data_IF_583167766855
#
_entry.id   IF_583167766855
#
_cell.length_a   1.000
_cell.length_b   1.000
_cell.length_c   1.000
_cell.angle_alpha   90.00
_cell.angle_beta   90.00
_cell.angle_gamma   90.00
#
_symmetry.space_group_name_H-M   'P 1'
#
loop_
_entity.id
_entity.type
_entity.pdbx_description
1 polymer ?
#
# COMPACT_ATOMS: atom_id res chain seq x y z
N UNK A 1 9.79 12.45 10.56
CA UNK A 1 9.83 12.09 11.97
C UNK A 1 8.08 11.68 11.83
N UNK A 2 7.84 10.52 11.94
CA UNK A 2 7.03 9.73 11.52
C UNK A 2 5.79 10.05 12.91
N UNK A 3 4.88 10.72 12.53
CA UNK A 3 3.39 10.47 13.67
C UNK A 3 2.97 9.64 13.94
N UNK A 4 1.93 9.70 15.17
CA UNK A 4 1.35 8.72 15.25
C UNK A 4 -0.24 8.42 14.04
N UNK A 5 -0.19 9.86 13.58
CA UNK A 5 -1.63 9.88 12.83
C UNK A 5 -1.03 9.09 11.78
N UNK A 6 0.08 9.09 11.28
CA UNK A 6 0.58 8.41 9.75
C UNK A 6 0.64 7.05 9.82
N UNK A 7 0.76 6.23 10.97
CA UNK A 7 0.36 4.85 11.00
C UNK A 7 -1.47 4.38 10.60
N UNK A 8 -1.88 5.22 11.24
CA UNK A 8 -3.05 4.59 10.77
C UNK A 8 -3.15 5.12 9.37
N UNK A 9 -2.54 5.61 8.09
CA UNK A 9 -2.53 5.89 6.93
C UNK A 9 -2.29 4.01 6.34
N UNK A 10 -1.75 3.52 6.82
CA UNK A 10 -1.15 2.91 6.22
C UNK A 10 -2.23 1.64 5.65
N UNK A 11 -3.17 1.62 5.45
CA UNK A 11 -4.29 0.65 4.93
C UNK A 11 -4.35 1.91 3.70
N UNK A 12 -4.95 2.92 4.17
CA UNK A 12 -5.43 3.76 2.79
C UNK A 12 -4.21 3.77 1.84
N UNK A 13 -3.01 3.96 2.24
CA UNK A 13 -1.74 3.82 1.64
C UNK A 13 -1.55 2.70 0.71
N UNK A 14 -1.50 1.74 1.28
CA UNK A 14 -1.85 0.45 0.48
C UNK A 14 -2.85 -0.02 -0.48
N UNK A 15 -4.32 0.97 -0.06
CA UNK A 15 -5.37 0.88 -1.29
C UNK A 15 -5.11 1.37 -2.06
N UNK A 16 -4.33 3.12 -2.40
CA UNK A 16 -4.24 3.81 -3.04
C UNK A 16 -2.96 3.00 -4.44
N UNK A 17 -2.29 2.37 -3.21
CA UNK A 17 -1.11 1.93 -4.45
C UNK A 17 -1.52 0.95 -5.61
N UNK A 18 -2.58 0.02 -4.68
CA UNK A 18 -3.26 -0.71 -5.57
C UNK A 18 -4.24 0.00 -6.83
N UNK A 19 -4.96 0.77 -6.16
CA UNK A 19 -5.90 1.42 -7.35
C UNK A 19 -4.54 2.45 -8.05
N UNK A 20 -3.98 2.92 -7.79
CA UNK A 20 -3.14 3.10 -9.05
C UNK A 20 -1.96 2.57 -9.85
N UNK A 21 -1.95 1.08 -9.18
CA UNK A 21 -1.91 0.51 -10.15
C UNK A 21 -2.42 -0.38 -11.17
N UNK A 22 -3.87 -0.50 -10.55
CA UNK A 22 -5.07 -1.24 -11.44
C UNK A 22 -4.92 0.00 -12.43
N UNK A 23 -5.27 0.90 -12.23
CA UNK A 23 -4.92 2.36 -13.52
C UNK A 23 -4.32 2.12 -14.48
N UNK A 24 -3.31 2.05 -13.96
CA UNK A 24 -1.47 2.07 -14.40
C UNK A 24 -2.41 0.81 -15.49
N UNK A 25 -2.30 -0.51 -15.66
CA UNK A 25 -2.80 -1.64 -16.04
C UNK A 25 -3.87 -1.44 -17.76
N UNK A 26 -4.60 -0.19 -17.32
CA UNK A 26 -5.86 0.04 -18.06
C UNK A 26 -5.43 0.05 -19.58
N UNK A 27 -5.37 -1.06 -20.88
CA UNK A 27 -5.09 -1.09 -21.87
C UNK A 27 -5.48 0.06 -22.52
N UNK A 28 -5.15 1.03 -23.33
CA UNK A 28 -5.21 2.29 -24.09
C UNK A 28 -5.10 1.87 -25.73
N UNK A 29 -6.30 2.05 -26.55
CA UNK A 29 -6.47 1.36 -27.43
C UNK A 29 -6.86 2.69 -28.13
N UNK A 30 -5.91 2.78 -29.32
CA UNK A 30 -6.33 3.73 -30.30
C UNK A 30 -6.27 3.30 -31.99
N UNK A 31 -6.89 3.63 -32.75
CA UNK A 31 -7.77 3.57 -34.30
C UNK A 31 -6.69 4.43 -35.50
N UNK A 32 -5.72 3.72 -35.85
CA UNK A 32 -4.76 4.50 -36.97
C UNK A 32 -5.63 4.02 -38.44
N UNK A 33 -5.21 4.65 -39.22
CA UNK A 33 -4.99 4.50 -40.78
C UNK A 33 -3.73 4.35 -41.40
N UNK A 34 -3.28 2.79 -42.04
CA UNK A 34 -2.53 2.44 -42.34
C UNK A 34 -2.84 2.21 -43.75
N UNK A 35 -1.67 2.23 -44.48
CA UNK A 35 -1.83 1.44 -46.08
C UNK A 35 -1.53 0.20 -46.16
N UNK A 36 -1.78 -0.98 -47.13
CA UNK A 36 -0.93 -2.17 -47.66
C UNK A 36 0.58 -1.83 -47.39
N UNK A 37 1.63 -2.90 -47.40
CA UNK A 37 3.01 -2.87 -47.59
C UNK A 37 3.23 -3.18 -48.90
N UNK A 38 2.41 -3.30 -49.67
CA UNK A 38 2.55 -3.80 -51.41
C UNK A 38 1.42 -3.29 -52.26
N UNK A 39 1.63 -2.78 -53.57
CA UNK A 39 0.59 -2.20 -54.43
C UNK A 39 -0.48 -2.94 -54.67
N UNK A 40 -1.30 -2.98 -54.61
CA UNK A 40 -1.77 -1.25 -54.79
C UNK A 40 -2.11 -1.08 -53.19
N UNK A 41 -1.60 0.10 -53.15
CA UNK A 41 -1.63 0.58 -51.12
C UNK A 41 -2.64 1.16 -50.88
N UNK A 42 -3.49 -0.09 -50.77
CA UNK A 42 -4.74 0.18 -49.97
C UNK A 42 -4.72 0.62 -48.71
N UNK A 43 -5.83 1.90 -48.39
CA UNK A 43 -5.80 2.23 -46.79
C UNK A 43 -6.94 1.02 -46.14
N UNK A 44 -6.62 1.00 -45.06
CA UNK A 44 -7.15 0.43 -44.17
C UNK A 44 -7.02 0.31 -42.14
N UNK A 45 -7.69 0.32 -41.97
CA UNK A 45 -7.93 0.34 -40.77
C UNK A 45 -7.10 -0.45 -39.32
N UNK A 46 -5.88 0.12 -38.56
CA UNK A 46 -4.88 -0.91 -38.00
C UNK A 46 -5.90 -0.30 -36.63
N UNK A 47 -5.61 -1.22 -35.10
CA UNK A 47 -5.85 -1.24 -34.01
C UNK A 47 -4.85 -0.84 -33.07
N UNK A 48 -4.29 -0.01 -32.41
CA UNK A 48 -2.88 -0.23 -31.98
C UNK A 48 -3.49 -0.22 -30.25
N UNK A 49 -3.16 -1.38 -29.68
CA UNK A 49 -2.97 -1.40 -27.93
C UNK A 49 -2.09 -0.91 -27.55
N UNK A 50 -1.55 -0.91 -26.36
CA UNK A 50 -0.92 -0.47 -25.45
C UNK A 50 -1.38 -0.43 -23.41
N UNK A 51 0.11 -0.29 -23.12
CA UNK A 51 -0.44 0.14 -21.59
C UNK A 51 0.50 1.57 -21.32
N UNK A 52 -0.42 3.02 -20.93
CA UNK A 52 0.02 3.89 -20.90
C UNK A 52 1.00 3.92 -19.69
N UNK A 53 2.27 4.96 -20.38
CA UNK A 53 3.42 4.84 -19.47
C UNK A 53 2.91 6.50 -18.30
N UNK A 54 2.47 6.27 -17.54
CA UNK A 54 1.98 7.37 -16.67
C UNK A 54 3.20 7.56 -15.72
N UNK A 55 4.20 8.47 -16.02
CA UNK A 55 5.61 8.61 -15.00
C UNK A 55 4.97 9.33 -13.73
N UNK A 56 3.80 10.05 -13.94
CA UNK A 56 3.33 10.71 -12.47
C UNK A 56 2.66 9.62 -11.74
N UNK A 57 2.27 8.88 -12.06
CA UNK A 57 1.77 7.25 -11.57
C UNK A 57 2.65 6.57 -10.72
N UNK A 58 3.46 6.48 -11.41
CA UNK A 58 4.76 5.80 -11.17
C UNK A 58 6.06 6.28 -9.74
N UNK A 59 5.75 7.65 -10.00
CA UNK A 59 6.79 8.59 -9.24
C UNK A 59 5.50 8.63 -7.77
N UNK A 60 3.97 8.35 -8.10
CA UNK A 60 3.09 8.69 -7.04
C UNK A 60 3.38 7.01 -6.22
N UNK A 61 3.25 5.95 -7.17
CA UNK A 61 3.47 4.49 -6.36
C UNK A 61 5.10 4.64 -5.47
N UNK A 62 5.96 5.36 -5.59
CA UNK A 62 7.40 5.26 -5.38
C UNK A 62 7.20 5.87 -4.19
N UNK A 63 6.87 6.92 -4.31
CA UNK A 63 6.41 7.60 -2.85
C UNK A 63 6.08 7.18 -1.99
N UNK A 64 4.63 6.25 -2.10
CA UNK A 64 3.82 5.66 -1.15
C UNK A 64 4.44 4.51 -0.95
N UNK A 65 5.23 4.07 -1.86
CA UNK A 65 6.01 2.63 -1.60
C UNK A 65 7.23 2.67 -0.75
N UNK A 66 7.84 3.71 -0.06
CA UNK A 66 8.53 4.51 0.83
C UNK A 66 8.06 5.17 1.91
N UNK A 67 7.03 5.28 2.33
CA UNK A 67 5.63 5.83 3.26
C UNK A 67 5.54 4.08 4.07
N UNK A 68 4.99 3.70 2.92
CA UNK A 68 4.33 2.15 3.79
C UNK A 68 6.26 1.53 3.97
N UNK A 69 7.17 1.61 3.79
CA UNK A 69 8.31 0.75 4.11
C UNK A 69 8.78 1.57 5.84
N UNK A 70 8.69 2.99 5.53
CA UNK A 70 8.96 3.91 6.83
C UNK A 70 8.21 3.63 7.62
N UNK A 71 6.79 3.17 8.02
CA UNK A 71 5.74 2.61 8.35
C UNK A 71 6.40 0.96 8.96
N UNK A 72 6.66 0.15 8.00
CA UNK A 72 7.10 -0.44 8.59
C UNK A 72 8.02 -1.12 9.50
N UNK A 73 9.14 -0.34 9.16
CA UNK A 73 10.82 -0.16 9.85
C UNK A 73 10.05 0.30 11.17
N UNK A 74 9.15 1.75 11.78
CA UNK A 74 9.07 1.21 12.76
C UNK A 74 8.37 0.15 13.54
N UNK A 75 7.30 -0.45 12.61
CA UNK A 75 7.08 -1.66 13.43
C UNK A 75 7.93 -2.90 13.81
N UNK A 76 8.98 -2.51 12.70
CA UNK A 76 10.27 -3.45 13.35
C UNK A 76 11.01 -3.12 14.04
N UNK A 77 11.35 -2.03 14.43
CA UNK A 77 12.32 -1.21 15.43
C UNK A 77 11.62 -1.37 17.29
N UNK A 78 9.86 -1.93 17.22
CA UNK A 78 9.61 -2.06 18.44
C UNK A 78 10.35 -3.31 19.29
N UNK A 79 10.86 -2.84 20.20
CA UNK A 79 11.88 -3.84 21.14
C UNK A 79 11.00 -5.11 21.66
N UNK A 80 9.56 -5.09 21.95
CA UNK A 80 9.15 -6.23 22.36
C UNK A 80 8.54 -7.42 21.12
N UNK A 81 9.01 -8.35 21.13
CA UNK A 81 7.80 -9.41 19.98
C UNK A 81 6.60 -9.26 20.17
N UNK A 82 5.85 -9.39 21.06
CA UNK A 82 4.46 -8.90 21.47
C UNK A 82 3.73 -7.50 21.07
N UNK A 83 4.57 -6.85 21.15
CA UNK A 83 3.91 -5.00 20.47
C UNK A 83 4.71 -5.10 19.02
N UNK A 84 5.72 -5.87 18.73
CA UNK A 84 5.58 -5.96 16.94
C UNK A 84 4.39 -7.03 16.52
N UNK A 85 4.22 -7.52 17.01
CA UNK A 85 2.89 -8.63 16.84
C UNK A 85 1.51 -7.58 17.07
N UNK A 86 1.01 -6.87 18.11
CA UNK A 86 0.37 -5.92 18.11
C UNK A 86 0.30 -5.09 17.16
N UNK A 87 0.87 -4.53 16.78
CA UNK A 87 1.45 -3.27 15.99
C UNK A 87 0.86 -3.95 14.67
N UNK A 88 1.40 -4.80 14.05
CA UNK A 88 1.33 -5.47 12.89
C UNK A 88 -0.21 -5.42 12.91
N UNK A 89 -1.21 -6.41 13.63
CA UNK A 89 -2.63 -6.35 13.96
C UNK A 89 -3.43 -5.63 13.93
N UNK A 90 -2.68 -4.26 14.80
CA UNK A 90 -3.60 -3.37 14.78
C UNK A 90 -3.28 -2.27 13.46
N UNK A 91 -2.44 -1.96 12.46
CA UNK A 91 -1.62 -1.08 11.74
C UNK A 91 -2.28 -2.20 10.46
N UNK A 92 -1.70 -2.99 10.21
CA UNK A 92 -1.35 -3.82 8.81
C UNK A 92 -2.92 -4.41 8.91
N UNK A 93 -3.61 -4.69 9.68
CA UNK A 93 -4.68 -5.45 9.74
C UNK A 93 -5.60 -4.59 10.03
N UNK A 94 -5.80 -3.63 11.13
CA UNK A 94 -6.87 -3.16 11.08
C UNK A 94 -7.92 -3.46 12.35
N UNK A 95 -7.13 -4.07 13.13
CA UNK A 95 -7.98 -4.89 13.92
C UNK A 95 -8.49 -4.21 15.03
N UNK A 96 -9.67 -4.60 15.84
CA UNK A 96 -10.34 -4.51 17.00
C UNK A 96 -9.37 -4.80 18.27
N UNK A 97 -9.28 -3.52 19.33
CA UNK A 97 -8.19 -4.42 20.53
C UNK A 97 -9.18 -4.96 20.76
N UNK A 98 -9.64 -5.44 21.08
CA UNK A 98 -10.79 -7.01 21.24
C UNK A 98 -10.20 -8.34 20.62
N UNK A 99 -10.63 -7.97 19.42
CA UNK A 99 -10.11 -8.95 18.77
C UNK A 99 -8.44 -9.17 18.57
N UNK A 100 -7.74 -8.16 18.54
CA UNK A 100 -6.08 -8.15 19.47
C UNK A 100 -5.86 -9.40 20.42
N UNK A 101 -6.66 -9.13 21.46
CA UNK A 101 -6.70 -9.48 22.74
C UNK A 101 -7.13 -11.15 22.59
N UNK A 102 -8.19 -11.09 21.93
CA UNK A 102 -8.65 -12.90 21.77
C UNK A 102 -7.27 -13.90 20.97
N UNK A 103 -6.96 -12.83 19.59
CA UNK A 103 -6.13 -13.50 18.68
C UNK A 103 -4.70 -13.67 19.48
N UNK A 104 -4.36 -12.79 20.62
CA UNK A 104 -3.27 -12.96 21.19
C UNK A 104 -2.92 -13.67 22.80
N UNK A 105 -4.38 -14.64 22.60
CA UNK A 105 -3.90 -15.83 23.51
C UNK A 105 -5.14 -15.59 24.90
N UNK A 106 -6.13 -14.58 24.70
CA UNK A 106 -7.02 -14.44 25.74
C UNK A 106 -6.54 -14.54 27.33
N UNK A 107 -5.60 -13.92 27.48
CA UNK A 107 -4.64 -14.33 29.04
C UNK A 107 -4.67 -12.71 29.37
N UNK A 108 -4.90 -11.68 28.84
CA UNK A 108 -5.04 -10.50 28.74
C UNK A 108 -5.98 -9.09 28.08
N UNK A 109 -6.56 -8.17 29.18
CA UNK A 109 -7.99 -7.24 28.68
C UNK A 109 -7.12 -6.58 27.84
N UNK A 110 -8.19 -5.81 26.61
CA UNK A 110 -7.62 -5.33 25.50
C UNK A 110 -6.72 -3.97 26.10
N UNK A 111 -7.26 -3.37 26.90
CA UNK A 111 -6.99 -2.22 27.48
C UNK A 111 -4.65 -2.59 28.13
N UNK A 112 -4.59 -3.99 28.26
CA UNK A 112 -3.22 -4.17 28.67
C UNK A 112 -2.43 -4.10 27.50
N UNK A 113 -3.27 -4.52 26.18
CA UNK A 113 -2.50 -4.46 25.08
C UNK A 113 -2.51 -3.07 24.55
N UNK A 114 -3.44 -2.51 24.43
CA UNK A 114 -3.34 -1.30 24.19
C UNK A 114 -2.02 -0.34 24.69
N UNK A 115 -2.08 -0.64 26.30
CA UNK A 115 -0.57 0.16 26.88
C UNK A 115 0.08 -0.29 26.28
N UNK A 116 0.32 -1.84 26.48
CA UNK A 116 1.45 -2.13 25.42
C UNK A 116 2.64 -1.75 24.26
N UNK A 117 0.84 -1.05 23.20
CA UNK A 117 1.46 -0.70 21.87
C UNK A 117 1.57 1.11 22.26
N UNK A 118 0.88 1.34 23.25
CA UNK A 118 1.43 2.95 23.19
C UNK A 118 2.81 3.22 23.97
N UNK A 119 2.95 2.41 24.80
CA UNK A 119 4.85 2.58 25.63
C UNK A 119 5.19 2.09 24.47
N UNK A 120 5.29 1.30 23.64
CA UNK A 120 6.26 0.59 22.44
C UNK A 120 6.31 1.41 21.04
N UNK A 121 5.34 2.17 21.10
CA UNK A 121 5.69 3.45 19.85
C UNK A 121 6.17 4.83 20.77
N UNK A 122 6.08 4.93 22.18
CA UNK A 122 6.51 6.11 22.79
C UNK A 122 8.46 5.92 22.94
N UNK A 123 8.84 4.65 23.04
CA UNK A 123 10.03 4.13 22.59
C UNK A 123 10.35 4.42 21.45
N UNK A 124 9.85 4.11 20.44
CA UNK A 124 10.29 4.43 19.25
C UNK A 124 10.46 5.90 18.51
N UNK A 125 9.03 6.25 18.54
CA UNK A 125 9.18 7.68 18.00
C UNK A 125 9.49 8.75 18.77
N UNK A 126 10.30 8.28 20.40
CA UNK A 126 11.59 9.22 20.85
C UNK A 126 12.89 9.09 20.36
#
# INVERSE_FOLDING_TARGET
MIKKEDLNQYRDICAEIEEIKKEALLPVADTVRGSSEEYPYTAHTVKIQGVAQNERAKNRITYLQEKKEEIERVIDRMPNSRARRIASMRIKKGMSWDAIAAKMGGGRSPDSERKTYSKALEIVLK
#
